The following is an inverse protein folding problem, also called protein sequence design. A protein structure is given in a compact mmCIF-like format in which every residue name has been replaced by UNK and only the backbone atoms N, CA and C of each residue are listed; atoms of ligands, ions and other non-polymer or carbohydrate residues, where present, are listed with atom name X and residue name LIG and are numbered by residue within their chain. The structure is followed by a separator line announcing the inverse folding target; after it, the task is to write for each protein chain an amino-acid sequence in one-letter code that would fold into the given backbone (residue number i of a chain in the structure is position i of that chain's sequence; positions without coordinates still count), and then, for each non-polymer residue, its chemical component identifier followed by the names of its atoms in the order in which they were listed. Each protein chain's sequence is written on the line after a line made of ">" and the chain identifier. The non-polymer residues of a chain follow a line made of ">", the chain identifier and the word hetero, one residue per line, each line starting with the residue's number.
data_IF_085705709213
#
_entry.id   IF_085705709213
#
_cell.length_a   1.000
_cell.length_b   1.000
_cell.length_c   1.000
_cell.angle_alpha   90.00
_cell.angle_beta   90.00
_cell.angle_gamma   90.00
#
_symmetry.space_group_name_H-M   'P 1'
#
loop_
_entity.id
_entity.type
_entity.pdbx_description
1 polymer ?
#
# COMPACT_ATOMS: atom_id res chain seq x y z
N UNK A 1 -14.99 -1.15 -6.07
CA UNK A 1 -16.12 -1.52 -6.40
C UNK A 1 -15.78 -2.59 -5.38
N UNK A 2 -15.40 -4.15 -6.38
CA UNK A 2 -15.60 -5.43 -5.62
C UNK A 2 -14.89 -4.87 -4.21
N UNK A 3 -13.76 -4.36 -3.49
CA UNK A 3 -12.99 -4.15 -2.29
C UNK A 3 -13.86 -3.65 -1.76
N UNK A 4 -14.78 -2.50 -1.48
CA UNK A 4 -15.93 -2.28 -0.68
C UNK A 4 -17.25 -2.86 -0.54
N UNK A 5 -17.41 -3.90 -1.12
CA UNK A 5 -18.21 -4.85 -0.96
C UNK A 5 -18.00 -6.03 0.06
N UNK A 6 -16.69 -6.17 -0.48
CA UNK A 6 -15.91 -7.32 0.32
C UNK A 6 -15.60 -6.44 1.91
N UNK A 7 -14.76 -5.33 2.12
CA UNK A 7 -14.45 -4.35 3.24
C UNK A 7 -15.87 -4.61 3.92
N UNK A 8 -17.42 -4.05 3.56
CA UNK A 8 -18.24 -4.38 4.06
C UNK A 8 -18.75 -5.78 5.14
N UNK A 9 -18.51 -6.76 4.47
CA UNK A 9 -19.14 -8.27 4.19
C UNK A 9 -18.52 -8.57 5.48
N UNK A 10 -16.94 -7.92 5.87
CA UNK A 10 -15.63 -8.80 6.60
C UNK A 10 -16.02 -7.75 7.78
N UNK A 11 -15.81 -6.51 7.50
CA UNK A 11 -16.17 -6.04 8.89
C UNK A 11 -17.39 -6.12 9.45
N UNK A 12 -18.58 -6.30 8.68
CA UNK A 12 -19.99 -6.51 9.35
C UNK A 12 -19.88 -7.92 10.17
N UNK A 13 -19.48 -8.90 9.59
CA UNK A 13 -18.90 -10.27 10.24
C UNK A 13 -17.75 -10.24 11.30
N UNK A 14 -17.40 -9.23 11.42
CA UNK A 14 -16.19 -9.57 12.25
C UNK A 14 -16.51 -8.64 13.57
N UNK A 15 -17.36 -7.45 13.25
CA UNK A 15 -17.90 -6.69 14.48
C UNK A 15 -19.09 -7.81 15.31
N UNK A 16 -19.96 -8.31 14.56
CA UNK A 16 -20.86 -9.06 14.90
C UNK A 16 -20.38 -10.92 15.99
N UNK A 17 -19.32 -11.07 15.17
CA UNK A 17 -18.51 -11.92 16.05
C UNK A 17 -17.66 -12.28 17.03
N UNK A 18 -17.67 -10.74 17.18
CA UNK A 18 -16.17 -10.09 18.33
C UNK A 18 -16.40 -10.79 19.50
N UNK A 19 -15.53 -10.39 20.11
CA UNK A 19 -15.54 -11.19 21.72
C UNK A 19 -14.97 -9.84 22.41
N UNK A 20 -15.29 -10.16 23.88
CA UNK A 20 -14.48 -9.23 24.83
C UNK A 20 -13.86 -10.34 25.49
N UNK A 21 -12.27 -9.89 25.21
CA UNK A 21 -10.97 -9.87 26.05
C UNK A 21 -11.49 -9.96 27.81
N UNK A 22 -10.42 -10.95 28.02
CA UNK A 22 -9.65 -10.40 29.69
C UNK A 22 -9.58 -9.43 30.27
N UNK A 23 -9.14 -8.84 29.16
CA UNK A 23 -8.62 -6.94 29.41
C UNK A 23 -9.36 -6.14 29.39
N UNK A 24 -10.66 -6.61 29.15
CA UNK A 24 -11.78 -5.39 28.59
C UNK A 24 -12.11 -5.04 27.29
N UNK A 25 -10.90 -5.57 26.35
CA UNK A 25 -11.00 -4.57 24.95
C UNK A 25 -11.80 -5.85 23.98
N UNK A 26 -12.38 -5.47 22.80
CA UNK A 26 -12.90 -5.94 22.25
C UNK A 26 -11.68 -6.93 20.71
N UNK A 27 -12.14 -8.06 20.67
CA UNK A 27 -11.27 -8.87 19.51
C UNK A 27 -11.96 -8.90 18.65
N UNK A 28 -11.65 -9.05 17.19
CA UNK A 28 -12.65 -9.91 16.50
C UNK A 28 -11.84 -9.74 14.88
N UNK A 29 -12.18 -10.22 13.99
CA UNK A 29 -11.77 -10.32 12.55
C UNK A 29 -11.84 -12.19 12.26
N UNK A 30 -11.13 -12.06 11.14
CA UNK A 30 -11.75 -13.29 10.15
C UNK A 30 -11.54 -14.57 11.01
N UNK A 31 -10.88 -14.74 11.62
CA UNK A 31 -10.43 -16.18 12.59
C UNK A 31 -11.77 -16.62 13.48
N UNK A 32 -12.28 -15.58 14.44
CA UNK A 32 -13.41 -15.16 14.77
C UNK A 32 -14.30 -15.84 14.74
N UNK A 33 -15.16 -15.42 12.64
CA UNK A 33 -16.56 -16.01 12.60
C UNK A 33 -16.28 -17.08 11.91
N UNK A 34 -14.64 -17.33 11.52
CA UNK A 34 -14.28 -18.91 11.22
C UNK A 34 -14.84 -20.00 12.31
N UNK A 35 -14.25 -19.78 13.27
CA UNK A 35 -14.51 -20.27 14.78
C UNK A 35 -15.40 -20.99 14.92
N UNK A 36 -16.74 -19.14 15.41
CA UNK A 36 -17.81 -18.95 15.71
C UNK A 36 -19.38 -19.55 15.18
N UNK A 37 -18.70 -19.15 13.66
CA UNK A 37 -19.86 -19.43 12.59
C UNK A 37 -19.31 -20.42 12.09
N UNK A 38 -18.43 -21.53 11.46
CA UNK A 38 -17.89 -22.02 10.47
C UNK A 38 -17.59 -23.34 11.61
N UNK A 39 -17.40 -23.30 12.75
CA UNK A 39 -16.84 -24.21 13.36
C UNK A 39 -15.64 -25.23 12.50
N UNK A 40 -15.24 -23.65 12.27
CA UNK A 40 -13.77 -24.23 11.40
C UNK A 40 -12.67 -23.78 12.48
N UNK A 41 -12.69 -24.12 13.41
CA UNK A 41 -11.62 -23.96 14.42
C UNK A 41 -9.76 -24.56 13.81
N UNK A 42 -9.95 -25.12 12.79
CA UNK A 42 -8.36 -25.20 11.91
C UNK A 42 -8.04 -24.49 11.25
N UNK A 43 -9.08 -23.94 10.48
CA UNK A 43 -8.91 -22.67 9.24
C UNK A 43 -8.78 -21.37 10.24
N UNK A 44 -9.18 -21.47 11.36
CA UNK A 44 -9.37 -20.36 11.80
C UNK A 44 -7.96 -20.16 13.10
N UNK A 45 -7.68 -21.09 13.43
CA UNK A 45 -6.09 -21.11 13.32
C UNK A 45 -5.05 -20.90 12.33
N UNK A 46 -5.32 -21.28 11.69
CA UNK A 46 -4.58 -21.04 10.20
C UNK A 46 -4.37 -19.96 9.51
N UNK A 47 -5.32 -19.09 9.43
CA UNK A 47 -5.73 -17.70 9.17
C UNK A 47 -4.34 -16.78 10.23
N UNK A 48 -5.01 -17.37 11.51
CA UNK A 48 -4.39 -16.29 12.56
C UNK A 48 -3.01 -16.49 12.43
N UNK A 49 -2.10 -17.95 12.15
CA UNK A 49 -1.08 -18.02 11.78
C UNK A 49 -0.61 -16.78 10.30
N UNK A 50 -1.01 -17.51 9.36
CA UNK A 50 -0.83 -16.80 8.55
C UNK A 50 -0.85 -15.08 8.63
N UNK A 51 -2.03 -14.24 9.01
CA UNK A 51 -1.91 -13.07 9.61
C UNK A 51 -0.54 -12.66 10.12
N UNK A 52 0.05 -13.19 11.42
CA UNK A 52 0.75 -12.80 12.00
C UNK A 52 2.12 -12.72 11.24
N UNK A 53 2.63 -13.78 10.72
CA UNK A 53 3.77 -13.90 9.57
C UNK A 53 3.25 -12.84 8.48
N UNK A 54 2.41 -12.66 7.69
CA UNK A 54 2.26 -11.83 6.99
C UNK A 54 2.81 -10.21 7.22
N UNK A 55 2.24 -10.45 8.64
CA UNK A 55 2.69 -8.86 9.26
C UNK A 55 3.92 -8.88 9.35
N UNK A 56 4.70 -9.23 9.93
CA UNK A 56 6.48 -9.07 9.74
C UNK A 56 6.79 -8.32 8.03
N UNK A 57 6.07 -9.19 6.84
CA UNK A 57 7.00 -8.72 5.90
C UNK A 57 5.76 -7.59 4.91
N UNK A 58 4.43 -7.44 5.17
CA UNK A 58 3.52 -6.50 4.52
C UNK A 58 3.35 -5.23 5.66
N UNK A 59 3.36 -5.21 6.68
CA UNK A 59 2.82 -4.30 7.89
C UNK A 59 3.78 -2.96 7.40
N UNK A 60 4.58 -3.07 8.12
CA UNK A 60 5.56 -1.50 8.24
C UNK A 60 6.62 -1.65 7.46
N UNK A 61 6.93 -2.71 7.44
CA UNK A 61 8.56 -2.62 6.25
C UNK A 61 8.98 -1.42 5.05
N UNK A 62 7.38 -1.75 4.47
CA UNK A 62 8.08 -0.59 2.94
C UNK A 62 7.57 0.45 3.20
N UNK A 63 6.86 0.54 4.58
CA UNK A 63 7.02 2.18 4.43
C UNK A 63 7.70 3.15 5.39
N UNK A 64 8.89 2.19 6.54
CA UNK A 64 9.63 2.56 6.57
C UNK A 64 11.17 2.89 5.83
N UNK A 65 11.15 2.05 4.95
CA UNK A 65 12.30 1.88 4.23
C UNK A 65 11.97 3.11 3.11
N UNK A 66 10.33 3.34 2.82
CA UNK A 66 10.07 4.11 1.70
C UNK A 66 10.25 5.78 1.96
N UNK A 67 10.34 5.81 4.47
CA UNK A 67 10.56 7.18 4.45
C UNK A 67 12.06 7.60 4.80
N UNK A 68 12.92 6.54 4.57
CA UNK A 68 14.07 6.54 4.98
C UNK A 68 15.38 7.13 3.80
N UNK A 69 14.02 6.27 2.43
CA UNK A 69 14.95 6.51 1.62
C UNK A 69 14.85 8.07 0.86
N UNK A 70 13.12 8.28 1.43
CA UNK A 70 13.23 9.88 1.05
C UNK A 70 13.69 10.61 2.19
N UNK A 71 14.53 10.26 3.16
CA UNK A 71 14.99 11.56 3.89
C UNK A 71 16.20 11.46 3.77
N UNK A 72 16.50 10.18 2.78
CA UNK A 72 18.33 9.91 3.02
C UNK A 72 18.25 10.89 1.33
N UNK A 73 17.59 11.15 0.68
CA UNK A 73 17.68 11.49 -0.94
C UNK A 73 17.05 13.11 -0.96
N UNK A 74 16.13 13.73 -0.13
CA UNK A 74 15.74 15.25 0.63
C UNK A 74 16.70 15.70 1.32
N UNK A 75 17.17 14.95 2.52
CA UNK A 75 17.83 15.68 3.32
C UNK A 75 19.16 14.89 3.36
N UNK A 76 19.60 14.25 3.05
CA UNK A 76 21.14 13.78 2.82
C UNK A 76 21.18 12.89 4.62
N UNK A 77 19.85 12.34 5.35
CA UNK A 77 20.33 11.80 6.30
C UNK A 77 19.86 9.99 6.00
N UNK A 78 20.68 9.49 7.18
CA UNK A 78 21.39 7.97 6.71
C UNK A 78 19.94 7.12 7.94
N UNK A 79 20.14 6.22 6.34
CA UNK A 79 18.67 5.38 6.80
C UNK A 79 18.91 4.90 8.47
N UNK A 80 19.99 4.57 9.05
CA UNK A 80 19.87 4.28 10.27
C UNK A 80 19.72 5.18 11.66
N UNK A 81 19.61 6.59 11.34
CA UNK A 81 19.36 7.84 12.09
C UNK A 81 17.82 7.91 11.98
N UNK A 82 17.13 7.84 10.44
CA UNK A 82 15.83 7.94 10.04
C UNK A 82 15.11 6.72 10.99
N UNK A 83 15.34 5.42 10.31
CA UNK A 83 15.50 4.12 11.60
C UNK A 83 15.00 4.15 12.97
N UNK A 84 15.90 4.15 13.42
CA UNK A 84 16.07 4.70 14.99
C UNK A 84 15.38 6.02 15.51
N UNK A 85 15.21 7.06 14.65
CA UNK A 85 13.70 7.49 15.45
C UNK A 85 12.98 7.22 14.84
N UNK A 86 12.24 6.51 14.12
CA UNK A 86 11.33 5.59 13.73
C UNK A 86 10.78 5.21 14.38
N UNK A 87 11.50 3.76 15.32
CA UNK A 87 11.71 2.87 15.91
C UNK A 87 11.59 3.37 17.39
N UNK A 88 11.94 4.23 18.01
CA UNK A 88 11.24 5.00 19.40
C UNK A 88 9.78 5.77 19.14
N UNK A 89 9.56 6.59 17.97
CA UNK A 89 8.03 6.60 18.15
C UNK A 89 7.09 5.61 17.58
N UNK A 90 7.50 4.71 16.96
CA UNK A 90 6.48 3.67 17.16
C UNK A 90 6.24 2.94 18.49
N UNK A 91 7.53 2.55 19.22
CA UNK A 91 7.63 2.14 20.61
C UNK A 91 6.57 2.52 21.39
N UNK A 92 6.81 4.24 21.25
CA UNK A 92 5.39 5.08 22.34
C UNK A 92 4.73 5.30 22.06
N UNK A 93 4.38 4.77 21.02
CA UNK A 93 2.87 4.61 20.37
C UNK A 93 1.92 3.31 20.31
N UNK A 94 2.76 2.31 20.32
CA UNK A 94 2.51 1.05 20.15
C UNK A 94 2.47 0.52 21.63
N UNK A 95 3.50 0.70 22.59
CA UNK A 95 3.35 0.42 24.00
C UNK A 95 2.24 0.93 24.80
N UNK A 96 1.20 1.80 24.29
CA UNK A 96 0.29 2.36 24.62
C UNK A 96 -1.22 1.45 24.41
N UNK A 97 -0.95 0.39 23.44
CA UNK A 97 -2.21 -0.72 23.05
C UNK A 97 -2.87 0.51 22.24
N UNK A 98 -3.88 -0.73 21.60
CA UNK A 98 -5.09 -0.32 21.03
C UNK A 98 -5.49 1.43 21.24
N UNK A 99 -6.01 1.80 22.21
CA UNK A 99 -6.52 2.54 22.07
C UNK A 99 -5.64 4.01 22.47
N UNK A 100 -4.44 4.13 22.87
CA UNK A 100 -3.38 5.14 22.51
C UNK A 100 -2.96 4.84 20.81
N UNK A 101 -3.00 3.79 19.87
CA UNK A 101 -3.17 4.00 18.76
C UNK A 101 -4.05 4.95 18.39
N UNK A 102 -5.38 4.48 18.76
CA UNK A 102 -6.61 4.92 18.16
C UNK A 102 -6.41 6.87 18.74
N UNK A 103 -6.04 7.18 19.45
CA UNK A 103 -6.44 8.34 20.24
C UNK A 103 -4.91 9.16 19.10
N UNK A 104 -4.19 8.70 18.91
CA UNK A 104 -3.08 9.00 17.76
C UNK A 104 -3.07 9.39 16.81
N UNK A 105 -3.33 8.18 15.93
CA UNK A 105 -4.07 8.35 14.38
C UNK A 105 -5.00 9.20 14.46
N UNK A 106 -6.17 9.16 14.99
CA UNK A 106 -7.29 9.73 14.62
C UNK A 106 -7.00 11.59 14.69
N UNK A 107 -6.07 12.02 15.05
CA UNK A 107 -5.47 13.42 14.83
C UNK A 107 -4.17 13.58 14.07
N UNK A 108 -3.71 12.51 14.05
CA UNK A 108 -2.39 12.50 12.84
C UNK A 108 -3.15 12.35 11.36
N UNK A 109 -3.89 11.19 11.13
CA UNK A 109 -4.00 11.28 10.09
C UNK A 109 -4.79 12.38 9.03
N UNK A 110 -6.12 12.85 9.97
CA UNK A 110 -6.98 14.16 9.04
C UNK A 110 -5.53 15.12 8.55
N UNK A 111 -4.62 15.42 9.13
CA UNK A 111 -3.68 16.39 9.18
C UNK A 111 -2.74 16.28 8.61
N UNK A 112 -2.10 15.18 8.31
CA UNK A 112 -1.40 14.62 7.41
C UNK A 112 -2.64 14.59 5.74
N UNK A 113 -3.89 14.17 5.97
CA UNK A 113 -4.41 14.06 4.87
C UNK A 113 -4.87 15.09 3.89
N UNK A 114 -4.97 16.51 5.09
CA UNK A 114 -5.46 17.77 4.11
C UNK A 114 -3.84 18.31 4.25
N UNK A 115 -2.96 17.76 4.38
CA UNK A 115 -1.62 18.66 3.92
C UNK A 115 -1.04 17.99 2.85
N UNK A 116 -1.90 16.30 2.32
CA UNK A 116 -1.38 15.97 1.19
C UNK A 116 -1.83 16.86 0.56
N UNK A 117 -3.39 16.24 0.32
CA UNK A 117 -4.10 16.89 -0.42
C UNK A 117 -3.94 18.22 -0.74
N UNK A 118 -3.52 19.72 -0.34
CA UNK A 118 -3.14 20.92 -0.54
C UNK A 118 -1.56 20.59 -1.34
N UNK A 119 -0.98 19.98 -0.87
CA UNK A 119 0.31 19.80 -1.68
C UNK A 119 0.15 19.06 -3.26
N UNK A 120 -0.70 18.10 -2.85
CA UNK A 120 -0.80 17.42 -4.29
C UNK A 120 -1.87 18.03 -5.31
N UNK A 121 -2.96 19.09 -4.71
CA UNK A 121 -4.05 20.10 -5.44
C UNK A 121 -2.36 21.23 -5.95
N UNK A 122 -2.05 22.07 -5.58
CA UNK A 122 -0.88 22.62 -5.73
C UNK A 122 0.19 22.54 -7.02
N UNK A 123 0.80 20.92 -7.21
CA UNK A 123 1.29 20.09 -8.22
C UNK A 123 0.46 20.24 -9.35
N UNK A 124 -0.80 20.16 -8.83
CA UNK A 124 -1.49 19.69 -10.03
C UNK A 124 -2.29 20.92 -11.37
N UNK A 125 -2.49 22.19 -10.66
CA UNK A 125 -2.49 23.61 -10.57
C UNK A 125 -1.86 24.42 -11.09
N UNK A 126 -0.43 24.06 -10.62
CA UNK A 126 1.06 24.24 -11.20
C UNK A 126 1.16 23.41 -12.91
N UNK A 127 0.53 22.46 -13.16
CA UNK A 127 0.57 21.54 -14.20
C UNK A 127 -0.44 21.38 -14.93
N UNK A 128 -1.50 22.27 -14.89
CA UNK A 128 -2.83 22.63 -15.17
C UNK A 128 -2.84 21.84 -16.22
N UNK A 129 -2.13 22.42 -17.35
CA UNK A 129 -1.84 21.90 -18.73
C UNK A 129 -1.92 20.28 -19.18
N UNK A 130 -0.86 19.43 -18.51
CA UNK A 130 -0.90 18.43 -18.65
C UNK A 130 -2.14 17.53 -17.72
N UNK A 131 -2.66 18.19 -17.15
CA UNK A 131 -3.77 17.53 -16.40
C UNK A 131 -4.62 16.61 -17.50
N UNK A 132 -5.18 17.05 -18.31
CA UNK A 132 -6.34 16.31 -19.12
C UNK A 132 -5.70 15.55 -19.86
N UNK A 133 -4.51 15.68 -20.85
CA UNK A 133 -3.45 14.95 -21.64
C UNK A 133 -2.81 13.73 -20.83
N UNK A 134 -2.76 13.61 -19.47
CA UNK A 134 -2.47 12.74 -18.73
C UNK A 134 -3.52 11.68 -18.09
N UNK A 135 -4.77 12.04 -18.25
CA UNK A 135 -6.15 11.45 -17.93
C UNK A 135 -5.93 10.73 -19.04
N UNK A 136 -6.44 11.22 -20.46
CA UNK A 136 -6.49 11.02 -21.52
C UNK A 136 -5.59 9.58 -21.80
N UNK A 137 -4.19 9.77 -21.35
CA UNK A 137 -3.31 9.05 -21.65
C UNK A 137 -3.30 7.76 -20.66
N UNK A 138 -3.87 7.83 -19.59
CA UNK A 138 -4.27 6.38 -18.58
C UNK A 138 -5.31 5.44 -19.04
N UNK A 139 -6.67 6.28 -19.65
CA UNK A 139 -7.30 5.78 -20.52
C UNK A 139 -6.69 4.70 -21.81
N UNK A 140 -6.35 5.69 -22.67
CA UNK A 140 -6.10 5.26 -24.09
C UNK A 140 -4.66 4.12 -24.16
N UNK A 141 -3.41 4.39 -23.41
CA UNK A 141 -2.51 3.41 -22.53
C UNK A 141 -3.58 2.02 -22.64
N UNK A 142 -4.35 2.41 -21.88
CA UNK A 142 -5.01 0.87 -21.18
C UNK A 142 -5.51 -0.06 -21.94
N UNK A 143 -5.95 0.45 -23.38
CA UNK A 143 -6.98 -0.26 -23.93
C UNK A 143 -6.38 -0.34 -25.70
N UNK A 144 -5.64 0.61 -25.62
CA UNK A 144 -5.03 0.65 -26.86
C UNK A 144 -4.03 -0.11 -27.21
N UNK A 145 -3.11 -0.73 -26.24
CA UNK A 145 -2.08 -1.67 -26.08
C UNK A 145 -1.24 -0.50 -26.69
N UNK A 146 -0.62 0.57 -26.45
CA UNK A 146 0.77 0.99 -26.79
C UNK A 146 1.59 0.54 -26.18
N UNK A 147 1.18 -0.09 -24.84
CA UNK A 147 2.48 -1.57 -24.46
C UNK A 147 2.71 -2.78 -25.14
N UNK A 148 1.88 -2.47 -25.89
CA UNK A 148 2.11 -3.85 -27.52
C UNK A 148 3.46 -3.47 -28.73
N UNK A 149 3.23 -1.95 -29.10
CA UNK A 149 4.22 -1.93 -29.97
C UNK A 149 5.52 -2.17 -29.94
N UNK A 150 6.15 -2.20 -28.82
CA UNK A 150 7.69 -2.35 -28.31
C UNK A 150 8.05 -3.72 -28.18
N UNK A 151 8.45 -4.94 -28.68
CA UNK A 151 8.84 -6.19 -28.78
C UNK A 151 8.89 -7.12 -27.45
N UNK A 152 9.03 -6.66 -26.60
CA UNK A 152 8.43 -6.64 -25.09
C UNK A 152 7.11 -6.93 -24.45
N UNK A 153 6.21 -7.00 -25.22
CA UNK A 153 4.92 -6.84 -24.71
C UNK A 153 4.37 -7.87 -23.85
N UNK A 154 4.50 -9.08 -23.85
CA UNK A 154 4.08 -10.29 -23.13
C UNK A 154 4.65 -9.94 -21.88
N UNK A 155 5.76 -9.80 -21.51
CA UNK A 155 6.51 -9.23 -20.09
C UNK A 155 6.36 -8.18 -19.75
N UNK A 156 6.06 -6.91 -20.46
CA UNK A 156 5.97 -5.79 -19.76
C UNK A 156 3.90 -5.57 -19.04
N UNK A 157 3.59 -6.12 -20.23
CA UNK A 157 1.90 -6.21 -19.78
C UNK A 157 1.96 -7.12 -18.66
N UNK A 158 2.29 -8.76 -18.13
CA UNK A 158 2.12 -9.14 -17.34
C UNK A 158 2.48 -8.13 -15.63
N UNK A 159 3.52 -7.90 -16.41
CA UNK A 159 4.52 -7.33 -15.12
C UNK A 159 3.31 -5.88 -14.82
N UNK A 160 3.08 -4.93 -15.71
CA UNK A 160 2.38 -3.66 -15.93
C UNK A 160 1.18 -4.24 -14.86
N UNK A 161 0.38 -5.26 -14.92
CA UNK A 161 -0.85 -5.79 -14.36
C UNK A 161 -0.69 -6.35 -12.94
N UNK A 162 0.52 -7.06 -13.16
CA UNK A 162 0.87 -7.84 -11.83
C UNK A 162 0.70 -6.58 -10.50
N UNK A 163 2.19 -5.69 -10.91
CA UNK A 163 1.84 -4.47 -10.07
C UNK A 163 0.75 -3.80 -10.16
N UNK A 164 -0.05 -3.42 -11.08
CA UNK A 164 -1.29 -2.49 -10.46
C UNK A 164 -1.81 -3.18 -9.97
N UNK A 165 -2.35 -4.72 -10.18
CA UNK A 165 -2.83 -5.35 -9.20
C UNK A 165 -2.61 -5.28 -7.98
N UNK A 166 -1.68 -5.92 -7.94
CA UNK A 166 -0.72 -5.50 -6.05
C UNK A 166 -0.87 -4.68 -5.35
N UNK A 167 -0.68 -3.56 -6.49
CA UNK A 167 -1.01 -1.97 -5.48
C UNK A 167 -2.27 -2.01 -4.91
N UNK A 168 -3.34 -2.05 -5.83
CA UNK A 168 -4.73 -1.63 -5.84
C UNK A 168 -4.93 -2.48 -4.19
N UNK A 169 -4.68 -3.74 -4.54
CA UNK A 169 -4.95 -4.68 -3.63
C UNK A 169 -4.34 -3.93 -1.90
N UNK A 170 -3.26 -3.90 -2.55
CA UNK A 170 -1.98 -3.49 -0.90
C UNK A 170 -2.75 -2.03 -0.47
N UNK A 171 -3.23 -1.09 -1.01
CA UNK A 171 -3.94 0.24 -0.62
C UNK A 171 -5.58 -0.13 -0.01
N UNK A 172 -6.21 -0.63 -0.06
CA UNK A 172 -7.26 -0.94 0.33
C UNK A 172 -7.59 -2.33 1.30
N UNK A 173 -6.72 -2.61 1.23
CA UNK A 173 -6.48 -4.07 1.87
C UNK A 173 -7.72 -4.87 2.43
N UNK A 174 -8.70 -4.78 1.47
CA UNK A 174 -10.16 -5.88 1.33
C UNK A 174 -9.69 -7.00 0.90
N UNK A 175 -10.37 -8.12 1.80
CA UNK A 175 -10.17 -9.73 1.57
C UNK A 175 -8.85 -10.01 2.28
N UNK A 176 -8.35 -8.87 3.28
CA UNK A 176 -6.45 -9.66 3.32
C UNK A 176 -6.99 -9.73 4.88
N UNK A 177 -8.37 -9.18 5.55
CA UNK A 177 -8.55 -9.35 6.90
C UNK A 177 -7.96 -8.25 7.86
N UNK A 178 -6.76 -7.75 8.00
CA UNK A 178 -6.40 -6.82 8.80
C UNK A 178 -7.50 -5.68 8.85
N UNK A 179 -8.23 -5.04 8.29
CA UNK A 179 -9.55 -4.29 8.65
C UNK A 179 -10.07 -4.66 9.40
N UNK A 180 -11.01 -5.84 9.26
CA UNK A 180 -11.68 -6.29 10.48
C UNK A 180 -11.37 -6.41 11.50
N UNK A 181 -9.71 -6.77 11.86
CA UNK A 181 -9.65 -6.92 12.99
C UNK A 181 -9.54 -5.55 13.75
N UNK A 182 -8.99 -4.77 13.02
CA UNK A 182 -9.30 -2.97 13.57
C UNK A 182 -10.82 -2.64 13.87
N UNK A 183 -11.42 -3.07 13.10
CA UNK A 183 -12.89 -2.60 12.94
C UNK A 183 -13.45 -3.31 14.15
N UNK A 184 -12.90 -4.49 14.51
CA UNK A 184 -13.71 -5.27 16.02
C UNK A 184 -14.02 -4.39 17.19
N UNK A 185 -12.72 -3.32 17.13
CA UNK A 185 -12.81 -2.57 18.36
C UNK A 185 -13.74 -1.55 18.31
N UNK A 186 -14.29 -1.38 17.32
CA UNK A 186 -15.10 0.28 17.18
C UNK A 186 -16.16 -0.05 18.21
N UNK A 187 -16.33 1.20 18.22
CA UNK A 187 -17.83 1.64 19.19
C UNK A 187 -18.79 1.60 18.38
N UNK A 188 -19.23 0.75 18.25
CA UNK A 188 -20.86 0.99 17.43
C UNK A 188 -22.12 0.34 17.75
N UNK A 189 -23.14 0.40 17.59
CA UNK A 189 -24.36 -0.23 18.49
C UNK A 189 -24.87 -1.41 17.40
N UNK A 190 -24.77 -1.03 16.08
CA UNK A 190 -25.16 -2.34 14.69
C UNK A 190 -23.78 -2.21 14.68
N UNK A 191 -23.84 -3.45 13.69
CA UNK A 191 -22.92 -4.54 13.47
C UNK A 191 -22.98 -4.15 12.22
N UNK A 192 -23.92 -4.04 11.51
CA UNK A 192 -23.61 -3.21 9.85
C UNK A 192 -23.22 -1.32 9.54
N UNK A 193 -23.58 -0.79 10.89
CA UNK A 193 -23.62 0.27 10.97
C UNK A 193 -21.52 0.93 10.77
N UNK A 194 -20.64 -0.19 11.39
CA UNK A 194 -19.43 -0.64 11.41
C UNK A 194 -19.37 -1.03 9.65
N UNK A 195 -19.58 -1.90 9.46
CA UNK A 195 -19.87 -2.21 7.70
C UNK A 195 -19.90 -1.31 6.68
N UNK A 196 -21.10 -0.38 6.86
CA UNK A 196 -21.21 0.75 6.41
C UNK A 196 -19.88 2.19 6.05
N UNK A 197 -19.75 1.92 7.53
CA UNK A 197 -18.25 2.95 7.32
C UNK A 197 -16.96 2.75 6.84
N UNK A 198 -16.61 1.10 6.85
CA UNK A 198 -15.76 0.79 6.09
C UNK A 198 -15.84 0.88 4.72
N UNK A 199 -16.87 0.79 4.19
CA UNK A 199 -16.98 1.27 2.71
C UNK A 199 -16.09 2.75 2.13
N UNK A 200 -16.03 3.18 3.00
CA UNK A 200 -15.98 4.89 2.65
C UNK A 200 -13.96 4.55 2.67
N UNK A 201 -13.38 3.73 3.53
CA UNK A 201 -11.85 3.34 3.66
C UNK A 201 -11.35 2.72 1.89
N UNK A 202 -11.75 1.92 1.81
CA UNK A 202 -11.64 1.28 -0.34
C UNK A 202 -11.95 2.64 -0.80
N UNK A 203 -12.78 3.53 -0.84
CA UNK A 203 -13.09 4.76 -1.74
C UNK A 203 -12.64 5.78 -1.76
N UNK A 204 -12.17 5.97 -0.61
CA UNK A 204 -11.17 7.66 -0.25
C UNK A 204 -9.59 6.85 -0.45
N UNK A 205 -9.75 6.03 0.34
CA UNK A 205 -8.38 5.47 -0.35
C UNK A 205 -7.76 4.75 -1.67
N UNK A 206 -8.60 4.61 -2.23
CA UNK A 206 -8.25 3.92 -3.88
C UNK A 206 -9.13 4.92 -4.97
N UNK A 207 -10.07 5.41 -4.69
CA UNK A 207 -10.66 6.39 -6.03
C UNK A 207 -10.34 7.66 -5.80
N UNK A 208 -10.18 8.28 -4.33
CA UNK A 208 -9.80 9.82 -4.31
C UNK A 208 -8.42 9.87 -4.42
N UNK A 209 -7.86 9.15 -3.07
CA UNK A 209 -6.05 9.50 -3.01
C UNK A 209 -5.14 8.79 -3.84
N UNK A 210 -5.62 7.63 -4.46
CA UNK A 210 -4.74 6.73 -5.16
C UNK A 210 -4.84 7.67 -6.75
N UNK A 211 -6.16 8.06 -7.37
CA UNK A 211 -6.17 9.26 -8.47
C UNK A 211 -5.63 10.02 -8.18
N UNK A 212 -5.75 10.91 -7.03
CA UNK A 212 -4.95 12.50 -6.77
C UNK A 212 -3.64 11.99 -6.90
N UNK A 213 -3.18 10.73 -6.37
CA UNK A 213 -1.45 10.53 -6.71
C UNK A 213 -0.92 10.22 -7.59
N UNK A 214 -1.79 9.64 -8.37
CA UNK A 214 -1.35 9.38 -10.07
C UNK A 214 -1.49 10.65 -10.77
N UNK A 215 -2.28 11.44 -11.08
CA UNK A 215 -2.72 12.70 -11.37
C UNK A 215 -1.70 13.80 -11.56
N UNK A 216 -0.94 13.63 -9.73
CA UNK A 216 0.21 14.19 -9.56
C UNK A 216 1.89 13.64 -10.17
N UNK A 217 1.74 12.67 -10.23
CA UNK A 217 2.70 11.73 -10.88
C UNK A 217 2.81 11.73 -12.14
N UNK A 218 2.03 11.72 -12.93
CA UNK A 218 1.70 11.94 -14.44
C UNK A 218 2.08 13.30 -15.16
N UNK A 219 1.00 14.73 -14.30
CA UNK A 219 0.88 15.57 -14.59
C UNK A 219 2.37 16.33 -14.55
N UNK A 220 2.86 15.95 -13.57
CA UNK A 220 3.82 16.89 -13.25
C UNK A 220 5.78 16.23 -14.65
N UNK A 221 5.36 14.91 -14.97
CA UNK A 221 6.69 14.62 -15.63
C UNK A 221 7.53 13.86 -15.01
N UNK A 222 7.23 14.20 -13.85
CA UNK A 222 8.62 13.36 -12.85
C UNK A 222 8.81 11.82 -12.87
N UNK A 223 8.01 11.11 -13.35
CA UNK A 223 8.48 9.24 -13.97
C UNK A 223 9.35 9.54 -15.06
N UNK A 224 9.18 11.07 -15.83
CA UNK A 224 10.33 10.49 -16.54
C UNK A 224 11.64 10.96 -17.06
N UNK A 225 11.83 11.28 -15.63
CA UNK A 225 13.03 11.81 -15.02
C UNK A 225 13.91 10.31 -14.75
N UNK A 226 14.86 9.78 -15.25
CA UNK A 226 16.09 8.29 -15.12
C UNK A 226 16.70 9.52 -13.88
N UNK A 227 16.65 8.54 -12.36
CA UNK A 227 17.67 8.94 -11.84
C UNK A 227 18.51 7.57 -11.70
N UNK A 228 19.23 7.80 -11.08
CA UNK A 228 20.50 6.61 -11.40
C UNK A 228 20.05 6.02 -10.30
N UNK A 229 19.09 4.46 -10.66
CA UNK A 229 19.12 4.08 -9.51
C UNK A 229 20.22 2.95 -9.83
N UNK A 230 20.74 2.78 -8.36
CA UNK A 230 21.32 1.73 -7.62
C UNK A 230 20.24 -0.08 -7.82
N UNK A 231 20.27 -0.40 -8.96
CA UNK A 231 19.53 -1.66 -8.98
C UNK A 231 19.69 -2.45 -8.08
N UNK A 232 18.44 -2.99 -7.27
CA UNK A 232 17.76 -3.95 -6.67
C UNK A 232 19.05 -5.57 -7.28
N UNK A 233 19.40 -6.34 -6.54
CA UNK A 233 19.91 -7.60 -6.78
C UNK A 233 18.17 -8.40 -7.64
N UNK A 234 17.20 -8.17 -6.90
CA UNK A 234 15.68 -8.35 -7.59
C UNK A 234 15.44 -8.42 -8.79
N UNK A 235 16.18 -6.89 -9.27
CA UNK A 235 15.90 -6.22 -10.55
C UNK A 235 16.65 -6.92 -11.58
N UNK A 236 18.13 -7.26 -10.66
CA UNK A 236 18.88 -8.06 -12.49
C UNK A 236 18.76 -9.30 -12.56
N UNK A 237 17.91 -10.12 -12.05
CA UNK A 237 17.00 -11.33 -12.02
C UNK A 237 16.37 -11.63 -13.15
N UNK A 238 15.62 -10.31 -13.34
CA UNK A 238 14.53 -10.31 -14.47
C UNK A 238 15.02 -9.84 -15.91
N UNK A 239 15.84 -8.78 -15.66
CA UNK A 239 16.87 -8.52 -16.98
C UNK A 239 17.54 -9.07 -17.91
N UNK A 240 17.93 -10.24 -16.85
CA UNK A 240 19.41 -11.57 -17.59
C UNK A 240 19.57 -12.28 -16.87
N UNK A 241 18.95 -13.32 -18.35
CA UNK A 241 19.03 -14.53 -18.09
C UNK A 241 20.35 -15.29 -17.21
N UNK A 242 21.62 -14.81 -17.46
CA UNK A 242 23.04 -14.89 -17.21
C UNK A 242 23.56 -13.85 -17.08
N UNK A 243 23.74 -13.07 -15.75
CA UNK A 243 24.35 -11.57 -15.88
C UNK A 243 25.27 -12.43 -14.17
N UNK A 244 26.61 -12.17 -14.53
CA UNK A 244 27.44 -12.44 -12.96
C UNK A 244 27.91 -10.82 -12.32
N UNK A 245 27.68 -10.35 -11.50
CA UNK A 245 27.78 -9.10 -10.82
C UNK A 245 30.04 -9.35 -10.62
N UNK A 246 30.36 -10.05 -10.64
CA UNK A 246 31.78 -9.94 -10.67
C UNK A 246 32.78 -9.60 -12.74
N UNK A 247 31.70 -9.52 -13.24
CA UNK A 247 32.07 -8.65 -14.91
C UNK A 247 32.05 -7.63 -14.59
N UNK A 248 32.86 -6.45 -14.67
CA UNK A 248 32.70 -5.31 -14.84
C UNK A 248 32.25 -4.81 -16.66
N UNK A 249 32.70 -5.58 -16.98
CA UNK A 249 31.98 -5.10 -18.84
C UNK A 249 30.86 -5.51 -18.91
N UNK A 250 30.17 -6.34 -18.22
CA UNK A 250 28.85 -6.77 -18.30
C UNK A 250 27.65 -5.96 -17.30
N UNK A 251 28.67 -5.87 -16.19
CA UNK A 251 27.90 -4.42 -15.43
C UNK A 251 27.89 -3.20 -16.42
N UNK A 252 28.90 -2.74 -17.19
CA UNK A 252 28.97 -1.32 -17.51
C UNK A 252 28.08 -1.37 -19.27
N UNK A 253 27.81 -2.69 -20.02
CA UNK A 253 27.00 -3.18 -20.81
C UNK A 253 25.09 -2.69 -20.25
N UNK A 254 25.10 -3.81 -19.47
CA UNK A 254 23.55 -3.56 -18.65
C UNK A 254 23.36 -1.82 -18.31
N UNK A 255 24.67 -1.37 -17.92
CA UNK A 255 23.98 0.25 -17.37
C UNK A 255 23.75 0.86 -18.80
N UNK A 256 24.20 0.54 -19.51
CA UNK A 256 24.37 1.56 -20.81
C UNK A 256 22.74 0.87 -22.00
N UNK A 257 22.75 0.23 -21.37
CA UNK A 257 21.26 -0.86 -22.21
C UNK A 257 20.57 -0.02 -20.94
N UNK A 258 20.39 -0.15 -19.57
CA UNK A 258 19.51 0.58 -19.61
C UNK A 258 19.05 1.77 -19.27
N UNK A 259 19.94 2.44 -18.99
CA UNK A 259 20.02 3.81 -19.70
C UNK A 259 20.12 4.71 -20.70
N UNK A 260 19.41 3.57 -21.94
CA UNK A 260 19.65 4.19 -23.67
C UNK A 260 20.50 4.82 -23.94
N UNK A 261 21.61 4.61 -23.62
CA UNK A 261 22.79 4.98 -24.47
C UNK A 261 23.66 3.67 -25.39
#
# INVERSE_FOLDING_TARGET
>A
FFGMTTKFVEVTLSHKYRVKTEDGTMAGGPMYYMDRRLNMKWLAVGFAIATVISSFGTGSLPQINNIAVSMNDSFGIDHMITGGILAILFALVILGGIKRIAYITSRVVPLMSVLYIIGALAVIFYNIENLVPSFVAVFADAFTGSAATGGFIGAAFSYAFTKGVNRGLFSNEAGQGSAPIAHAAAKADEHVSEGMVSILEPFIDTIIICTLTGMVILSSGAWHQKYQNDFQRSDMLVVAGQYSEQNEQQKSELYKYLNGK
#
